data_IF_526178158798
#
_entry.id   IF_526178158798
#
_cell.length_a   1.000
_cell.length_b   1.000
_cell.length_c   1.000
_cell.angle_alpha   90.00
_cell.angle_beta   90.00
_cell.angle_gamma   90.00
#
_symmetry.space_group_name_H-M   'P 1'
#
loop_
_entity.id
_entity.type
_entity.pdbx_description
1 polymer ?
#
# COMPACT_ATOMS: atom_id res chain seq x y z
N UNK A 1 4.98 -7.24 12.56
CA UNK A 1 5.30 -6.97 10.53
C UNK A 1 4.84 -8.65 10.21
N UNK A 2 3.80 -9.07 9.25
CA UNK A 2 3.71 -10.47 9.22
C UNK A 2 3.55 -10.50 7.26
N UNK A 3 4.63 -11.21 6.74
CA UNK A 3 4.28 -11.65 4.82
C UNK A 3 4.46 -12.89 4.88
N UNK A 4 3.10 -13.28 4.32
CA UNK A 4 3.22 -14.33 3.43
C UNK A 4 3.93 -15.05 2.45
N UNK A 5 4.48 -16.03 2.44
CA UNK A 5 5.40 -16.09 1.63
C UNK A 5 4.84 -16.27 0.04
N UNK A 6 3.76 -16.11 -0.16
CA UNK A 6 3.53 -16.14 -2.05
C UNK A 6 2.73 -14.71 -1.69
N UNK A 7 3.20 -13.88 -1.13
CA UNK A 7 2.29 -12.58 -1.86
C UNK A 7 4.06 -12.06 -2.11
N UNK A 8 3.49 -10.59 -2.83
CA UNK A 8 4.47 -10.48 -3.86
C UNK A 8 4.15 -9.11 -3.47
N UNK A 9 5.63 -8.18 -3.44
CA UNK A 9 5.74 -6.82 -2.73
C UNK A 9 7.15 -6.27 -3.69
N UNK A 10 6.45 -5.58 -4.80
CA UNK A 10 7.78 -4.60 -5.49
C UNK A 10 7.65 -3.21 -5.22
N UNK A 11 8.92 -2.38 -5.12
CA UNK A 11 8.82 -0.74 -5.39
C UNK A 11 8.33 -0.35 -4.21
N UNK A 12 7.86 -1.15 -2.95
CA UNK A 12 6.71 -0.65 -1.84
C UNK A 12 7.86 -0.42 -0.35
N UNK A 13 6.76 0.15 0.17
CA UNK A 13 7.91 0.37 1.84
C UNK A 13 6.54 -0.24 2.56
N UNK A 14 7.07 -1.32 3.22
CA UNK A 14 6.16 -1.92 4.61
C UNK A 14 6.69 -1.28 5.79
N UNK A 15 5.46 -0.42 7.04
CA UNK A 15 5.77 0.17 7.77
C UNK A 15 5.47 -1.10 8.60
N UNK A 16 4.75 -0.27 9.98
CA UNK A 16 5.36 -1.01 11.36
C UNK A 16 3.96 -2.08 11.25
N UNK A 17 3.79 -2.75 11.64
CA UNK A 17 2.48 -3.32 11.92
C UNK A 17 1.28 -3.43 10.86
N UNK A 18 1.80 -3.95 9.53
CA UNK A 18 1.26 -4.41 8.45
C UNK A 18 1.24 -5.72 8.75
N UNK A 19 -0.07 -6.26 7.83
CA UNK A 19 0.19 -7.74 7.67
C UNK A 19 -0.15 -8.60 6.10
N UNK A 20 0.14 -9.41 5.56
CA UNK A 20 0.15 -8.86 3.92
C UNK A 20 -0.50 -10.80 3.75
N UNK A 21 -1.38 -11.42 3.30
CA UNK A 21 -1.58 -12.61 3.54
C UNK A 21 -1.50 -13.19 2.17
N UNK A 22 -1.84 -14.76 2.20
CA UNK A 22 -1.41 -15.28 0.43
C UNK A 22 -1.78 -14.83 -0.58
N UNK A 23 -0.90 -14.58 -1.88
CA UNK A 23 -1.30 -14.39 -3.16
C UNK A 23 -1.46 -12.92 -3.13
N UNK A 24 -1.59 -12.13 -2.14
CA UNK A 24 -1.77 -10.39 -1.99
C UNK A 24 -0.62 -9.54 -2.73
N UNK A 25 -0.55 -8.91 -3.58
CA UNK A 25 0.26 -8.04 -4.52
C UNK A 25 0.44 -6.61 -4.23
N UNK A 26 1.56 -6.10 -3.43
CA UNK A 26 1.69 -5.33 -3.11
C UNK A 26 2.82 -4.26 -3.90
N UNK A 27 2.13 -3.12 -4.69
CA UNK A 27 3.27 -2.46 -5.99
C UNK A 27 3.25 -0.67 -5.95
N UNK A 28 4.16 -0.09 -5.75
CA UNK A 28 4.39 0.63 -5.62
C UNK A 28 3.90 1.62 -5.00
N UNK A 29 3.65 0.89 -3.72
CA UNK A 29 2.66 1.32 -2.64
C UNK A 29 3.43 1.36 -1.25
N UNK A 30 3.18 2.20 0.16
CA UNK A 30 3.42 2.25 1.22
C UNK A 30 2.24 2.16 2.05
N UNK A 31 2.37 1.31 3.16
CA UNK A 31 1.65 0.84 4.21
C UNK A 31 1.79 0.82 5.56
N UNK A 32 1.01 1.22 6.71
CA UNK A 32 1.34 1.52 7.75
C UNK A 32 0.11 0.88 8.39
N UNK A 33 0.32 0.26 9.81
CA UNK A 33 -1.20 0.06 10.27
C UNK A 33 -2.18 -0.25 9.57
N UNK A 34 -1.32 -1.39 8.35
CA UNK A 34 -2.46 -1.70 7.60
C UNK A 34 -2.41 -3.66 7.23
N UNK A 35 -4.12 -4.34 7.36
CA UNK A 35 -3.76 -5.25 6.85
C UNK A 35 -4.57 -5.69 5.50
N UNK A 36 -3.19 -6.26 4.63
CA UNK A 36 -3.87 -6.75 3.48
C UNK A 36 -4.18 -8.08 3.07
N UNK A 37 -5.26 -8.72 3.36
CA UNK A 37 -6.11 -9.98 2.78
C UNK A 37 -5.85 -10.55 1.53
N UNK A 38 -6.15 -11.91 1.19
CA UNK A 38 -5.81 -12.77 0.46
C UNK A 38 -6.06 -12.26 -0.99
N UNK A 39 -5.33 -12.75 -1.67
CA UNK A 39 -5.25 -12.02 -3.08
C UNK A 39 -5.48 -10.63 -3.55
N UNK A 40 -5.06 -10.00 -2.71
CA UNK A 40 -5.44 -8.53 -2.62
C UNK A 40 -4.65 -7.92 -3.69
N UNK A 41 -4.86 -6.68 -4.32
CA UNK A 41 -4.29 -6.07 -5.54
C UNK A 41 -3.74 -4.61 -5.01
N UNK A 42 -3.05 -4.03 -4.78
CA UNK A 42 -2.53 -2.99 -4.72
C UNK A 42 -1.17 -2.18 -5.19
N UNK A 43 -1.91 -1.32 -6.21
CA UNK A 43 -1.09 -0.14 -6.88
C UNK A 43 -0.91 1.15 -6.89
N UNK A 44 0.12 1.77 -6.47
CA UNK A 44 0.13 3.12 -6.39
C UNK A 44 -0.38 4.23 -4.80
N UNK A 45 -0.69 3.17 -3.60
CA UNK A 45 -1.44 3.59 -2.85
C UNK A 45 -0.62 3.76 -1.50
N UNK A 46 -1.06 4.57 -1.14
CA UNK A 46 -0.56 4.91 0.61
C UNK A 46 -1.60 4.54 1.29
N UNK A 47 -1.27 3.53 2.37
CA UNK A 47 -2.31 3.57 3.36
C UNK A 47 -2.17 3.31 5.09
N UNK A 48 -2.71 3.73 5.26
CA UNK A 48 -2.49 3.97 7.06
C UNK A 48 -3.95 3.40 7.76
N UNK A 49 -3.86 2.78 8.98
CA UNK A 49 -5.41 2.50 10.07
C UNK A 49 -6.05 1.89 9.25
N UNK A 50 -5.83 1.08 8.65
CA UNK A 50 -6.69 0.27 7.17
C UNK A 50 -6.74 -1.21 7.07
N UNK A 51 -8.09 -1.82 6.40
CA UNK A 51 -8.39 -3.07 6.46
C UNK A 51 -8.54 -3.59 4.73
N UNK A 52 -7.70 -3.87 4.30
CA UNK A 52 -8.22 -4.37 2.41
C UNK A 52 -8.44 -5.59 2.28
N UNK A 53 -9.56 -5.65 2.20
CA UNK A 53 -10.31 -7.41 1.69
C UNK A 53 -9.69 -8.21 0.63
N UNK A 54 -10.48 -9.46 1.00
CA UNK A 54 -9.79 -10.49 -0.57
C UNK A 54 -10.58 -9.83 -1.91
N UNK A 55 -9.27 -10.13 -2.53
CA UNK A 55 -9.42 -10.42 -3.75
C UNK A 55 -9.80 -8.65 -4.77
N UNK A 56 -9.65 -8.11 -3.75
CA UNK A 56 -10.19 -6.40 -3.98
C UNK A 56 -8.64 -6.05 -4.97
N UNK A 57 -9.15 -5.04 -5.75
CA UNK A 57 -7.62 -4.54 -6.34
C UNK A 57 -8.29 -2.80 -6.16
N UNK A 58 -7.12 -2.16 -5.70
CA UNK A 58 -6.80 -0.62 -5.07
C UNK A 58 -6.00 -0.32 -5.64
N UNK A 59 -6.19 0.94 -6.69
CA UNK A 59 -5.01 1.76 -7.50
C UNK A 59 -5.12 2.95 -6.92
N UNK A 60 -3.65 3.51 -6.52
CA UNK A 60 -4.04 5.29 -6.32
C UNK A 60 -3.17 5.98 -6.87
N UNK A 61 -2.97 7.44 -6.64
CA UNK A 61 -2.40 8.44 -7.62
C UNK A 61 -1.04 8.55 -6.62
N UNK A 62 0.19 8.47 -7.05
CA UNK A 62 1.18 8.79 -6.29
C UNK A 62 1.56 10.26 -7.10
N UNK A 63 1.43 11.35 -6.62
CA UNK A 63 1.76 12.66 -7.28
C UNK A 63 2.98 13.05 -6.81
N UNK A 64 3.95 13.37 -7.43
CA UNK A 64 5.39 14.33 -7.34
C UNK A 64 5.14 15.52 -7.47
N UNK A 65 5.53 16.09 -5.73
CA UNK A 65 4.96 17.58 -5.59
C UNK A 65 6.37 18.07 -5.59
N UNK A 66 6.74 19.39 -6.51
CA UNK A 66 7.44 20.13 -5.46
C UNK A 66 6.92 21.20 -5.94
N UNK A 67 6.71 21.87 -4.62
CA UNK A 67 6.39 23.05 -3.98
C UNK A 67 7.38 24.12 -3.40
N UNK A 68 7.12 25.49 -3.43
CA UNK A 68 7.81 26.65 -3.39
C UNK A 68 7.53 27.45 -3.04
N UNK A 69 8.08 28.51 -2.60
CA UNK A 69 7.38 29.63 -1.36
C UNK A 69 6.26 30.09 -1.06
N UNK A 70 4.94 29.70 -2.40
CA UNK A 70 4.17 30.64 -2.44
C UNK A 70 2.97 29.40 -3.00
N UNK A 71 3.01 28.02 -2.85
CA UNK A 71 2.63 27.31 -3.37
C UNK A 71 1.24 26.50 -2.28
N UNK A 72 0.49 26.54 -2.66
CA UNK A 72 -0.16 25.38 -1.32
C UNK A 72 -1.52 24.65 -2.78
N UNK A 73 -0.66 23.09 -1.92
CA UNK A 73 -2.48 22.32 -2.53
C UNK A 73 -3.29 21.86 -1.92
N UNK A 74 -4.44 21.74 -2.61
CA UNK A 74 -5.78 21.13 -1.48
C UNK A 74 -5.76 19.39 -1.87
#
# INVERSE_FOLDING_TARGET
MYVHPKAVIENSVIGPYVSIHEGAQVRHSILRDTVVDEGAELEGVLLEESLVGRWTKTTGYFRKLNLGDSSTEE
#
